data_IF_856256963091
#
_entry.id   IF_856256963091
#
_cell.length_a   1.000
_cell.length_b   1.000
_cell.length_c   1.000
_cell.angle_alpha   90.00
_cell.angle_beta   90.00
_cell.angle_gamma   90.00
#
_symmetry.space_group_name_H-M   'P 1'
#
loop_
_entity.id
_entity.type
_entity.pdbx_description
1 polymer ?
#
# COMPACT_ATOMS: atom_id res chain seq x y z
N UNK A 1 22.79 40.19 30.38
CA UNK A 1 21.79 39.79 29.37
C UNK A 1 22.04 38.41 28.80
N UNK A 2 21.00 37.52 29.08
CA UNK A 2 20.49 36.04 28.46
C UNK A 2 20.74 35.84 26.91
N UNK A 3 20.99 34.72 26.30
CA UNK A 3 20.86 34.85 25.02
C UNK A 3 19.47 33.87 25.21
N UNK A 4 18.76 34.25 24.16
CA UNK A 4 17.76 33.57 23.63
C UNK A 4 17.15 32.09 23.03
N UNK A 5 18.52 31.90 22.92
CA UNK A 5 18.60 30.58 21.86
C UNK A 5 18.69 29.63 23.05
N UNK A 6 19.71 29.96 24.11
CA UNK A 6 20.12 29.15 24.65
C UNK A 6 20.20 29.24 26.41
N UNK A 7 19.62 30.31 26.49
CA UNK A 7 19.49 30.84 27.82
C UNK A 7 20.86 31.07 28.92
N UNK A 8 21.87 30.79 27.76
CA UNK A 8 23.31 31.29 28.87
C UNK A 8 23.40 32.55 28.88
N UNK A 9 23.95 33.26 30.22
CA UNK A 9 24.52 34.81 30.57
C UNK A 9 25.70 35.22 29.59
N UNK A 10 25.58 36.19 28.90
CA UNK A 10 26.44 36.51 28.33
C UNK A 10 27.04 38.54 28.92
N UNK A 11 28.20 38.51 28.79
CA UNK A 11 29.05 39.61 29.00
C UNK A 11 28.81 40.46 28.48
N UNK A 12 28.38 41.61 29.12
CA UNK A 12 27.81 42.88 28.59
C UNK A 12 28.21 43.51 27.21
N UNK A 13 29.01 43.35 27.05
CA UNK A 13 29.91 44.33 25.08
C UNK A 13 29.73 42.98 24.25
N UNK A 14 29.54 41.77 24.67
CA UNK A 14 30.01 40.06 23.75
C UNK A 14 28.81 40.30 22.44
N UNK A 15 29.05 40.40 20.95
CA UNK A 15 28.52 40.25 19.68
C UNK A 15 28.05 38.94 19.38
N UNK A 16 28.43 38.04 20.08
CA UNK A 16 27.89 36.78 20.18
C UNK A 16 28.20 35.85 21.48
N UNK A 17 27.03 34.90 21.31
CA UNK A 17 26.95 33.64 22.38
C UNK A 17 28.40 33.31 22.15
N UNK A 18 29.02 32.91 23.63
CA UNK A 18 30.35 31.89 23.85
C UNK A 18 29.45 30.68 23.54
N UNK A 19 28.80 30.66 23.86
CA UNK A 19 28.13 28.86 23.99
C UNK A 19 27.97 28.52 22.44
N UNK A 20 26.77 28.89 21.88
CA UNK A 20 26.20 28.85 20.38
C UNK A 20 26.70 29.25 19.48
N UNK A 21 27.45 30.40 19.88
CA UNK A 21 27.64 31.16 18.43
C UNK A 21 26.49 32.25 18.00
N UNK A 22 25.09 32.45 18.69
CA UNK A 22 24.50 32.93 18.15
C UNK A 22 24.57 34.94 18.43
N UNK A 23 23.99 36.08 17.43
CA UNK A 23 24.23 37.14 17.26
C UNK A 23 23.50 37.40 18.66
N UNK A 24 24.16 38.27 19.50
CA UNK A 24 23.53 39.11 20.57
C UNK A 24 23.21 40.53 19.84
N UNK A 25 22.05 40.57 19.63
CA UNK A 25 21.72 42.28 18.96
C UNK A 25 21.96 43.25 19.52
N UNK A 26 22.81 44.16 19.00
CA UNK A 26 23.14 45.94 20.00
C UNK A 26 21.93 46.32 19.84
N UNK A 27 21.39 46.84 20.82
CA UNK A 27 20.29 47.63 20.76
C UNK A 27 21.00 49.19 20.86
N UNK A 28 20.96 49.83 19.61
CA UNK A 28 20.86 51.57 19.60
C UNK A 28 19.74 52.42 19.77
N UNK A 29 19.88 52.88 20.89
CA UNK A 29 18.91 53.57 21.17
C UNK A 29 17.78 54.66 20.00
N UNK A 30 16.90 54.59 20.50
CA UNK A 30 15.61 55.95 19.61
C UNK A 30 14.69 56.47 20.46
N UNK A 31 14.59 57.05 20.63
CA UNK A 31 13.20 58.04 21.30
C UNK A 31 11.96 58.03 21.05
N UNK A 32 10.98 57.57 22.09
CA UNK A 32 9.19 58.26 22.12
C UNK A 32 8.83 58.26 21.28
N UNK A 33 7.05 58.88 21.90
CA UNK A 33 5.81 57.49 20.61
C UNK A 33 5.01 58.56 20.07
N UNK A 34 4.57 57.88 19.41
CA UNK A 34 2.75 58.13 18.76
C UNK A 34 2.03 57.09 17.83
N UNK A 35 0.92 56.83 18.63
CA UNK A 35 -0.13 55.83 17.52
C UNK A 35 -0.78 56.94 16.37
N UNK A 36 -1.33 56.27 15.39
CA UNK A 36 -2.37 55.74 15.74
C UNK A 36 -2.12 54.50 13.90
N UNK A 37 -3.18 53.30 14.20
CA UNK A 37 -4.04 53.07 13.07
C UNK A 37 -3.47 52.99 11.76
N UNK A 38 -3.57 51.95 11.83
CA UNK A 38 -4.64 51.36 9.99
C UNK A 38 -3.49 49.78 9.21
N UNK A 39 -4.54 48.75 9.15
CA UNK A 39 -4.45 48.03 8.54
C UNK A 39 -3.37 48.07 7.43
N UNK A 40 -2.54 46.82 7.35
CA UNK A 40 -2.01 46.34 6.27
C UNK A 40 -0.75 45.25 6.10
N UNK A 41 -1.14 43.88 5.97
CA UNK A 41 -0.40 43.37 5.39
C UNK A 41 1.01 42.49 5.95
N UNK A 42 1.03 41.54 6.88
CA UNK A 42 1.91 40.65 6.61
C UNK A 42 1.25 39.50 6.96
N UNK A 43 0.37 38.48 6.21
CA UNK A 43 1.34 37.41 5.39
C UNK A 43 2.36 36.37 6.44
N UNK A 44 1.59 35.87 7.56
CA UNK A 44 2.18 34.79 7.90
C UNK A 44 2.45 33.56 7.23
N UNK A 45 3.33 33.85 6.82
CA UNK A 45 3.73 32.30 5.97
C UNK A 45 3.93 31.65 7.11
N UNK A 46 2.84 30.17 6.76
CA UNK A 46 3.28 29.15 7.57
C UNK A 46 4.96 28.44 7.71
N UNK A 47 4.96 28.40 8.68
CA UNK A 47 6.30 27.90 8.95
C UNK A 47 6.28 26.56 8.33
N UNK A 48 7.76 26.30 7.05
CA UNK A 48 7.79 25.49 6.26
C UNK A 48 7.61 24.16 7.19
N UNK A 49 6.81 23.18 6.06
CA UNK A 49 7.07 22.06 6.67
C UNK A 49 7.91 21.36 7.08
N UNK A 50 8.23 20.45 7.74
CA UNK A 50 9.44 19.57 8.45
C UNK A 50 9.45 18.43 7.21
N UNK A 51 10.43 18.56 6.42
CA UNK A 51 10.38 17.60 5.29
C UNK A 51 10.75 16.42 5.58
N UNK A 52 10.03 15.85 6.20
CA UNK A 52 9.93 14.36 6.73
C UNK A 52 10.77 13.80 5.78
N UNK A 53 11.85 13.77 5.74
CA UNK A 53 13.19 12.89 4.94
C UNK A 53 12.49 11.74 4.58
N UNK A 54 12.29 11.17 3.49
CA UNK A 54 12.02 10.55 2.62
C UNK A 54 13.35 9.70 2.81
N UNK A 55 13.64 8.71 3.51
CA UNK A 55 14.77 7.85 3.32
C UNK A 55 14.85 7.32 1.68
N UNK A 56 16.06 6.53 1.16
CA UNK A 56 16.03 5.78 -0.34
C UNK A 56 14.87 5.37 -0.86
N UNK A 57 14.53 6.42 -1.32
CA UNK A 57 13.03 5.66 -2.45
C UNK A 57 13.21 4.78 -3.50
N UNK A 58 12.29 3.90 -3.58
CA UNK A 58 12.42 2.49 -4.55
C UNK A 58 12.00 1.24 -4.46
N UNK A 59 11.31 0.88 -5.22
CA UNK A 59 10.68 -0.50 -5.16
C UNK A 59 11.75 -1.92 -5.06
N UNK A 60 12.38 -2.02 -3.91
CA UNK A 60 13.30 -3.17 -3.77
C UNK A 60 13.13 -4.52 -2.77
N UNK A 61 14.13 -4.98 -2.58
CA UNK A 61 14.02 -6.39 -2.06
C UNK A 61 12.64 -6.91 -1.80
N UNK A 62 12.11 -7.68 -0.89
CA UNK A 62 10.89 -8.16 -0.70
C UNK A 62 9.54 -7.54 -1.15
N UNK A 63 9.76 -5.94 -1.53
CA UNK A 63 8.25 -5.37 -1.82
C UNK A 63 8.24 -5.51 -3.61
N UNK A 64 9.63 -6.20 -4.07
CA UNK A 64 10.04 -6.00 -5.77
C UNK A 64 9.46 -8.11 -5.88
N UNK A 65 9.50 -8.65 -4.91
CA UNK A 65 8.97 -10.38 -4.61
C UNK A 65 7.70 -9.83 -4.87
N UNK A 66 6.96 -9.16 -3.83
CA UNK A 66 5.40 -9.18 -4.09
C UNK A 66 4.83 -8.61 -5.11
N UNK A 67 5.40 -7.22 -6.11
CA UNK A 67 5.35 -6.55 -7.10
C UNK A 67 5.53 -7.79 -8.44
N UNK A 68 6.33 -8.38 -8.62
CA UNK A 68 6.28 -9.64 -9.37
C UNK A 68 5.64 -10.92 -9.40
N UNK A 69 5.04 -10.93 -8.30
CA UNK A 69 4.24 -11.90 -7.62
C UNK A 69 3.18 -11.60 -7.97
N UNK A 70 2.22 -10.14 -7.87
CA UNK A 70 1.39 -9.92 -8.41
C UNK A 70 1.05 -9.64 -9.94
N UNK A 71 2.27 -9.43 -10.64
CA UNK A 71 1.94 -9.21 -12.29
C UNK A 71 2.21 -9.94 -12.94
N UNK A 72 3.04 -10.67 -12.65
CA UNK A 72 3.45 -12.42 -13.48
C UNK A 72 3.12 -13.70 -12.81
N UNK A 73 4.05 -13.74 -11.64
CA UNK A 73 3.46 -15.24 -11.10
C UNK A 73 2.25 -15.58 -10.59
N UNK A 74 1.54 -14.83 -10.42
CA UNK A 74 0.05 -14.85 -9.64
C UNK A 74 -0.90 -15.39 -11.03
N UNK A 75 -0.84 -14.22 -12.03
CA UNK A 75 -2.00 -14.67 -13.21
C UNK A 75 -1.14 -15.53 -14.27
N UNK A 76 0.11 -16.18 -14.11
CA UNK A 76 0.50 -17.32 -14.66
C UNK A 76 0.47 -18.55 -14.50
N UNK A 77 0.73 -18.62 -12.60
CA UNK A 77 0.18 -19.85 -11.91
C UNK A 77 -1.30 -19.88 -11.97
N UNK A 78 -1.83 -19.21 -11.69
CA UNK A 78 -3.71 -19.04 -11.78
C UNK A 78 -4.39 -19.82 -13.33
N UNK A 79 -3.84 -19.12 -14.23
CA UNK A 79 -4.53 -19.58 -15.81
C UNK A 79 -3.58 -21.38 -15.65
N UNK A 80 -2.64 -21.21 -15.27
CA UNK A 80 -2.23 -22.92 -15.29
C UNK A 80 -2.48 -23.91 -14.56
N UNK A 81 -2.70 -23.35 -13.12
CA UNK A 81 -3.94 -24.18 -12.29
C UNK A 81 -5.02 -24.53 -12.92
N UNK A 82 -6.05 -22.91 -13.13
CA UNK A 82 -6.97 -23.41 -13.77
C UNK A 82 -7.55 -24.32 -14.68
N UNK A 83 -6.32 -24.47 -16.21
CA UNK A 83 -6.12 -25.43 -17.13
C UNK A 83 -5.90 -26.69 -16.80
N UNK A 84 -4.68 -26.78 -15.79
CA UNK A 84 -4.46 -28.33 -15.52
C UNK A 84 -5.91 -28.88 -14.65
N UNK A 85 -6.76 -28.30 -13.86
CA UNK A 85 -7.81 -28.30 -13.18
C UNK A 85 -8.84 -28.73 -14.38
N UNK A 86 -9.31 -28.05 -15.39
CA UNK A 86 -10.60 -28.76 -16.50
C UNK A 86 -9.61 -29.90 -17.24
N UNK A 87 -8.52 -29.82 -17.34
CA UNK A 87 -8.23 -30.85 -18.26
C UNK A 87 -7.63 -32.46 -17.44
N UNK A 88 -7.54 -32.27 -16.18
CA UNK A 88 -7.61 -33.35 -15.01
C UNK A 88 -9.33 -34.13 -15.26
N UNK A 89 -10.59 -33.15 -15.05
CA UNK A 89 -11.49 -33.35 -14.74
C UNK A 89 -11.61 -34.04 -15.94
N UNK A 90 -11.75 -33.42 -17.14
CA UNK A 90 -12.64 -33.61 -18.77
C UNK A 90 -10.98 -35.21 -18.83
N UNK A 91 -10.56 -35.34 -18.40
CA UNK A 91 -9.59 -36.81 -18.72
C UNK A 91 -10.55 -38.04 -17.90
N UNK A 92 -10.72 -37.69 -16.79
CA UNK A 92 -11.61 -38.40 -15.84
C UNK A 92 -12.96 -38.79 -16.14
N UNK A 93 -13.44 -37.80 -16.88
CA UNK A 93 -15.14 -37.62 -17.21
C UNK A 93 -15.44 -37.44 -18.12
N UNK A 94 -14.77 -37.65 -19.30
CA UNK A 94 -15.02 -37.36 -20.87
C UNK A 94 -16.52 -37.02 -21.20
N UNK A 95 -17.38 -37.21 -20.56
CA UNK A 95 -18.45 -37.15 -21.06
C UNK A 95 -18.98 -35.77 -20.52
N UNK A 96 -18.36 -34.97 -19.70
CA UNK A 96 -18.83 -33.53 -19.26
C UNK A 96 -18.61 -32.57 -20.11
N UNK A 97 -17.69 -33.18 -20.92
CA UNK A 97 -17.20 -31.86 -21.99
C UNK A 97 -18.41 -31.49 -22.94
N UNK A 98 -19.45 -32.39 -23.13
CA UNK A 98 -20.37 -32.26 -24.31
C UNK A 98 -21.75 -31.42 -23.26
N UNK A 99 -21.88 -31.58 -21.96
CA UNK A 99 -22.95 -30.93 -21.13
C UNK A 99 -22.64 -29.43 -21.04
N UNK A 100 -23.56 -28.32 -21.53
CA UNK A 100 -23.65 -26.90 -21.67
C UNK A 100 -23.10 -26.53 -20.15
N UNK A 101 -23.39 -27.00 -18.89
CA UNK A 101 -22.82 -26.68 -17.80
C UNK A 101 -22.03 -26.57 -17.46
N UNK A 102 -20.99 -27.59 -18.27
CA UNK A 102 -19.39 -27.41 -17.72
C UNK A 102 -18.74 -26.52 -19.26
N UNK A 103 -19.43 -25.90 -20.32
CA UNK A 103 -18.87 -24.82 -20.87
C UNK A 103 -19.00 -23.53 -20.65
N UNK A 104 -20.76 -23.58 -19.89
CA UNK A 104 -20.93 -22.73 -18.89
C UNK A 104 -19.72 -22.18 -17.37
N UNK A 105 -19.47 -22.99 -17.17
CA UNK A 105 -18.38 -23.18 -15.66
C UNK A 105 -17.44 -22.51 -16.28
N UNK A 106 -16.84 -23.12 -17.52
CA UNK A 106 -15.45 -23.08 -17.69
C UNK A 106 -15.50 -21.35 -18.34
N UNK A 107 -16.28 -20.96 -18.90
CA UNK A 107 -16.54 -19.38 -19.13
C UNK A 107 -16.33 -18.72 -18.35
N UNK A 108 -17.61 -18.98 -17.44
CA UNK A 108 -17.55 -18.20 -15.81
C UNK A 108 -16.26 -18.07 -14.92
N UNK A 109 -15.51 -19.52 -15.08
CA UNK A 109 -14.32 -19.27 -14.16
C UNK A 109 -13.00 -18.42 -15.23
N UNK A 110 -12.91 -18.85 -15.99
CA UNK A 110 -11.98 -17.64 -16.89
C UNK A 110 -12.31 -16.23 -17.11
N UNK A 111 -13.56 -16.08 -17.19
CA UNK A 111 -14.40 -14.49 -17.09
C UNK A 111 -13.55 -14.02 -15.69
N UNK A 112 -14.13 -14.93 -14.47
CA UNK A 112 -13.73 -14.28 -13.19
C UNK A 112 -12.24 -14.31 -12.88
N UNK A 113 -11.47 -15.49 -13.53
CA UNK A 113 -10.11 -15.35 -13.55
C UNK A 113 -9.08 -13.82 -14.22
N UNK A 114 -10.08 -13.50 -15.54
CA UNK A 114 -9.55 -12.46 -16.13
C UNK A 114 -9.40 -10.96 -15.41
N UNK A 115 -10.65 -11.04 -15.02
CA UNK A 115 -11.41 -10.10 -13.84
C UNK A 115 -10.13 -9.86 -12.60
N UNK A 116 -9.74 -10.89 -11.59
CA UNK A 116 -8.92 -10.96 -10.77
C UNK A 116 -7.89 -10.86 -11.12
N UNK A 117 -7.68 -11.19 -12.61
CA UNK A 117 -5.75 -11.02 -12.89
C UNK A 117 -5.72 -9.47 -13.43
N UNK A 118 -6.89 -8.81 -13.89
CA UNK A 118 -6.30 -7.83 -14.03
C UNK A 118 -6.33 -6.50 -12.95
N UNK A 119 -7.08 -7.03 -11.80
CA UNK A 119 -7.05 -6.40 -10.15
C UNK A 119 -5.75 -6.80 -9.92
N UNK A 120 -5.19 -7.87 -10.09
CA UNK A 120 -3.35 -8.18 -9.43
C UNK A 120 -2.65 -7.08 -10.14
N UNK A 121 -2.80 -7.33 -11.42
CA UNK A 121 -1.97 -6.75 -12.69
C UNK A 121 -1.67 -4.81 -12.02
N UNK A 122 -3.24 -4.56 -11.96
CA UNK A 122 -3.62 -2.47 -10.96
C UNK A 122 -3.04 -2.85 -9.87
N UNK A 123 -3.28 -4.03 -8.70
CA UNK A 123 -2.35 -3.72 -7.68
C UNK A 123 -1.03 -3.74 -7.35
N UNK A 124 -0.04 -4.35 -8.23
CA UNK A 124 1.27 -4.71 -8.33
C UNK A 124 1.66 -3.75 -9.45
N UNK A 125 1.17 -3.23 -10.36
CA UNK A 125 1.56 -1.72 -11.10
C UNK A 125 1.38 -0.56 -10.41
N UNK A 126 0.30 -0.23 -9.43
CA UNK A 126 0.08 0.79 -8.34
C UNK A 126 0.84 0.47 -7.84
N UNK A 127 1.69 -0.15 -6.91
CA UNK A 127 3.15 -0.71 -6.33
C UNK A 127 4.50 -0.39 -6.74
N UNK A 128 4.49 -0.91 -8.03
CA UNK A 128 5.64 -0.43 -9.09
C UNK A 128 5.73 1.24 -9.04
N UNK A 129 4.70 1.81 -9.69
CA UNK A 129 5.01 3.28 -9.78
C UNK A 129 4.73 4.41 -8.92
N UNK A 130 3.53 4.09 -7.79
CA UNK A 130 2.89 5.03 -7.31
C UNK A 130 3.62 4.82 -6.10
N UNK A 131 3.76 6.36 -5.77
CA UNK A 131 4.68 7.07 -4.06
C UNK A 131 3.95 7.04 -2.82
N UNK A 132 2.12 6.88 -3.07
CA UNK A 132 0.97 7.94 -2.08
C UNK A 132 0.89 6.16 -1.36
N UNK A 133 0.35 6.24 -0.08
CA UNK A 133 0.20 5.43 0.76
C UNK A 133 -1.14 4.82 0.79
N UNK A 134 -2.05 5.83 -0.07
CA UNK A 134 -3.32 5.14 -0.80
C UNK A 134 -3.37 3.68 -1.49
N UNK A 135 -1.95 3.57 -2.53
CA UNK A 135 -1.50 2.31 -3.50
C UNK A 135 -1.02 1.51 -1.92
N UNK A 136 -0.84 1.25 -0.95
CA UNK A 136 -0.31 0.23 -0.08
C UNK A 136 -1.79 -0.01 -0.15
N UNK A 137 -2.57 0.80 0.73
CA UNK A 137 -3.61 0.45 0.85
C UNK A 137 -4.82 -0.36 0.15
N UNK A 138 -4.80 0.11 -1.16
CA UNK A 138 -5.45 -0.49 -2.11
C UNK A 138 -4.69 -1.95 -2.42
N UNK A 139 -3.49 -2.09 -2.60
CA UNK A 139 -2.75 -3.75 -2.35
C UNK A 139 -3.01 -4.42 -1.43
N UNK A 140 -2.72 -3.96 0.04
CA UNK A 140 -3.96 -4.67 0.79
C UNK A 140 -4.99 -5.44 0.44
N UNK A 141 -6.40 -4.17 0.25
CA UNK A 141 -7.27 -4.70 -0.27
C UNK A 141 -7.64 -5.84 -1.75
N UNK A 142 -6.74 -5.80 -2.56
CA UNK A 142 -6.39 -6.61 -3.73
C UNK A 142 -5.91 -7.71 -3.33
N UNK A 143 -4.86 -7.95 -2.22
CA UNK A 143 -4.50 -9.04 -1.93
C UNK A 143 -5.50 -9.81 -1.36
N UNK A 144 -6.25 -9.52 -0.27
CA UNK A 144 -7.56 -9.71 0.31
C UNK A 144 -8.74 -10.29 -0.80
N UNK A 145 -8.84 -9.45 -1.98
CA UNK A 145 -9.56 -10.07 -2.14
C UNK A 145 -9.01 -10.83 -4.17
N UNK A 146 -8.13 -10.87 -4.45
CA UNK A 146 -7.63 -12.13 -5.36
C UNK A 146 -7.25 -13.31 -4.54
N UNK A 147 -6.74 -13.80 -2.92
CA UNK A 147 -6.75 -14.34 -2.75
C UNK A 147 -8.29 -15.09 -1.98
N UNK A 148 -8.17 -14.97 -0.61
CA UNK A 148 -9.11 -15.55 -0.19
C UNK A 148 -10.82 -15.60 -1.06
N UNK A 149 -11.21 -14.21 -1.34
CA UNK A 149 -12.76 -13.97 -2.11
C UNK A 149 -12.30 -14.46 -2.94
N UNK A 150 -11.51 -14.15 -4.66
CA UNK A 150 -11.67 -15.05 -5.42
C UNK A 150 -11.49 -16.40 -4.78
N UNK A 151 -10.87 -17.11 -3.84
CA UNK A 151 -10.69 -18.35 -3.47
C UNK A 151 -12.50 -19.28 -3.31
N UNK A 152 -12.95 -18.21 -2.55
CA UNK A 152 -14.54 -18.53 -2.17
C UNK A 152 -15.60 -18.15 -3.64
N UNK A 153 -15.09 -17.71 -4.32
CA UNK A 153 -15.90 -17.22 -5.56
C UNK A 153 -15.78 -18.54 -6.68
N UNK A 154 -14.75 -19.06 -6.88
CA UNK A 154 -14.08 -20.02 -7.63
C UNK A 154 -14.77 -21.75 -7.30
N UNK A 155 -14.85 -21.81 -6.38
CA UNK A 155 -14.47 -22.70 -5.54
C UNK A 155 -15.96 -23.26 -4.76
N UNK A 156 -16.63 -22.18 -4.77
CA UNK A 156 -18.15 -22.41 -4.01
C UNK A 156 -19.35 -21.60 -4.33
N UNK A 157 -18.84 -20.00 -5.14
CA UNK A 157 -20.04 -19.28 -5.81
C UNK A 157 -20.10 -19.95 -7.43
N UNK A 158 -19.30 -20.15 -7.87
CA UNK A 158 -19.32 -20.70 -9.23
C UNK A 158 -20.01 -21.98 -9.56
N UNK A 159 -19.60 -22.77 -8.56
CA UNK A 159 -20.40 -24.06 -8.87
C UNK A 159 -21.51 -24.34 -8.31
N UNK A 160 -22.02 -23.69 -7.26
CA UNK A 160 -23.21 -23.18 -6.63
C UNK A 160 -24.13 -23.06 -8.14
N UNK A 161 -24.01 -21.93 -8.21
CA UNK A 161 -24.98 -21.07 -9.07
C UNK A 161 -25.14 -22.11 -10.16
N UNK A 162 -24.11 -22.85 -10.66
CA UNK A 162 -24.23 -23.62 -12.24
C UNK A 162 -24.27 -24.87 -11.98
N UNK A 163 -23.88 -25.71 -11.14
CA UNK A 163 -24.19 -26.91 -10.72
C UNK A 163 -25.50 -27.41 -9.39
N UNK A 164 -25.32 -26.48 -8.45
CA UNK A 164 -26.59 -26.48 -7.56
C UNK A 164 -25.57 -27.18 -6.37
N UNK A 165 -24.57 -27.34 -6.47
CA UNK A 165 -23.61 -28.16 -5.44
C UNK A 165 -22.12 -27.49 -5.25
N UNK A 166 -21.80 -27.93 -4.25
CA UNK A 166 -20.68 -27.41 -3.66
C UNK A 166 -19.48 -27.81 -3.30
N UNK A 167 -18.37 -27.61 -3.59
CA UNK A 167 -17.10 -28.23 -3.37
C UNK A 167 -16.03 -28.14 -1.88
N UNK A 168 -17.23 -27.43 -1.01
CA UNK A 168 -16.76 -26.72 0.44
C UNK A 168 -15.89 -27.47 1.07
N UNK A 169 -16.25 -28.97 1.06
CA UNK A 169 -15.63 -29.86 2.08
C UNK A 169 -14.23 -30.68 1.39
N UNK A 170 -13.98 -30.33 0.11
CA UNK A 170 -12.73 -30.70 -0.12
C UNK A 170 -11.36 -30.01 0.28
N UNK A 171 -10.47 -31.51 0.83
CA UNK A 171 -9.22 -31.49 1.91
C UNK A 171 -8.50 -30.40 0.83
N UNK A 172 -8.45 -30.72 -0.47
CA UNK A 172 -7.45 -29.81 -1.80
C UNK A 172 -8.33 -28.24 -1.39
N UNK A 173 -9.44 -27.60 -1.34
CA UNK A 173 -10.17 -26.56 -1.83
C UNK A 173 -9.60 -25.79 -0.03
N UNK A 174 -10.06 -26.72 1.12
CA UNK A 174 -9.49 -26.18 3.17
C UNK A 174 -7.85 -25.27 2.46
N UNK A 175 -6.98 -26.65 2.03
CA UNK A 175 -5.46 -26.54 2.14
C UNK A 175 -5.31 -24.91 1.23
N UNK A 176 -5.78 -24.72 -0.02
CA UNK A 176 -5.00 -23.60 -0.67
C UNK A 176 -5.97 -22.68 -0.11
N UNK A 177 -7.24 -22.51 0.88
CA UNK A 177 -7.85 -21.33 1.15
C UNK A 177 -7.24 -20.72 2.26
N UNK A 178 -7.08 -21.49 3.35
CA UNK A 178 -5.84 -21.55 4.61
C UNK A 178 -4.82 -20.38 4.02
N UNK A 179 -3.80 -21.41 3.11
CA UNK A 179 -2.65 -20.98 2.58
C UNK A 179 -2.97 -19.31 1.90
N UNK A 180 -4.24 -19.20 0.99
CA UNK A 180 -4.24 -17.72 0.45
C UNK A 180 -4.62 -16.59 1.85
N UNK A 181 -5.04 -17.44 2.91
CA UNK A 181 -5.62 -16.27 3.99
C UNK A 181 -4.18 -16.06 4.49
N UNK A 182 -3.71 -16.93 5.16
CA UNK A 182 -2.11 -16.73 5.18
C UNK A 182 -1.04 -16.06 4.89
N UNK A 183 -1.38 -16.39 3.33
CA UNK A 183 -0.17 -15.28 2.31
C UNK A 183 -0.72 -13.67 2.42
N UNK A 184 -2.14 -13.46 2.64
CA UNK A 184 -2.67 -12.61 2.57
C UNK A 184 -2.56 -11.80 3.84
N UNK A 185 -2.60 -12.38 5.07
CA UNK A 185 -1.85 -12.05 6.46
C UNK A 185 -0.77 -11.80 6.71
N UNK A 186 0.61 -12.37 6.09
CA UNK A 186 1.89 -12.25 6.14
C UNK A 186 2.04 -10.94 4.97
N UNK A 187 1.34 -11.05 4.07
CA UNK A 187 1.67 -10.01 3.29
C UNK A 187 0.87 -8.39 3.65
N UNK A 188 -0.38 -8.75 4.07
CA UNK A 188 -0.66 -7.21 5.05
C UNK A 188 0.45 -6.58 6.18
N UNK A 189 0.73 -7.53 7.11
CA UNK A 189 1.65 -7.24 8.08
C UNK A 189 2.47 -6.33 7.54
N UNK A 190 3.42 -6.86 6.50
CA UNK A 190 4.95 -6.87 6.09
C UNK A 190 4.48 -5.07 5.30
N UNK A 191 3.50 -5.36 4.62
CA UNK A 191 3.16 -3.79 4.04
C UNK A 191 2.73 -2.78 5.19
N UNK A 192 2.21 -3.04 6.47
CA UNK A 192 1.74 -2.26 7.09
C UNK A 192 2.36 -2.08 7.98
N UNK A 193 3.47 -2.88 8.45
CA UNK A 193 4.90 -2.68 9.27
C UNK A 193 6.15 -2.89 8.83
N UNK A 194 6.68 -2.82 7.89
CA UNK A 194 7.64 -2.45 7.12
C UNK A 194 8.06 -0.96 7.24
N UNK A 195 9.34 -0.90 7.95
CA UNK A 195 10.22 0.21 7.85
C UNK A 195 10.29 1.02 6.09
N UNK A 196 10.76 -0.16 5.49
CA UNK A 196 10.83 -0.28 3.78
C UNK A 196 9.90 0.36 3.16
N UNK A 197 8.65 -0.19 3.67
CA UNK A 197 7.45 0.11 2.85
C UNK A 197 6.94 1.53 3.35
N UNK A 198 7.10 2.09 4.55
CA UNK A 198 6.60 3.25 4.65
C UNK A 198 7.72 4.37 4.24
N UNK A 199 8.80 4.09 3.93
CA UNK A 199 10.03 5.06 3.55
C UNK A 199 9.59 5.11 1.92
N UNK A 200 9.15 4.13 1.43
CA UNK A 200 8.99 4.29 0.05
C UNK A 200 7.93 5.41 -0.03
N UNK A 201 6.78 4.95 0.34
CA UNK A 201 5.42 5.41 -0.03
C UNK A 201 5.15 7.12 1.38
N UNK A 202 6.27 7.49 1.92
CA UNK A 202 6.01 8.30 2.73
C UNK A 202 5.28 9.54 2.59
N UNK A 203 4.65 9.95 1.03
CA UNK A 203 4.40 10.90 1.05
C UNK A 203 2.63 11.23 1.06
N UNK A 204 2.41 10.99 2.30
CA UNK A 204 1.00 11.71 2.83
C UNK A 204 0.94 12.10 3.89
N UNK A 205 0.84 13.74 3.73
CA UNK A 205 -0.21 14.12 4.42
C UNK A 205 -1.45 13.69 4.99
N UNK A 206 -1.51 12.73 5.95
CA UNK A 206 -2.72 11.96 6.81
C UNK A 206 -2.27 10.92 7.19
N UNK A 207 -1.57 10.60 8.41
CA UNK A 207 -1.62 9.41 9.31
C UNK A 207 -2.15 9.97 10.68
N UNK A 208 -3.74 9.93 10.47
CA UNK A 208 -3.88 10.02 12.05
C UNK A 208 -5.07 9.29 11.98
#
# INVERSE_FOLDING_TARGET
>A
MYCTQCGAQAVSEAKFCAKCGEALGTSSVITEPELPLSLASMQNSSPATDDAKCGPTGVGGWLKLLVVGMLVLGPLMGAGRIENDFMMAEHQNPNITSLNEWKTFKNATWWTFYIVAAMSFYGGWGLARGRDVSVVNRAKAILWLTGPVASINLAIIIPFIIFGKTEAGNPQFIGGFFASVVGAIIWTVYLSKSKRVRNTYCNSKHFM
#
